data_IF_518831466353
#
_entry.id   IF_518831466353
#
_cell.length_a   1.000
_cell.length_b   1.000
_cell.length_c   1.000
_cell.angle_alpha   90.00
_cell.angle_beta   90.00
_cell.angle_gamma   90.00
#
_symmetry.space_group_name_H-M   'P 1'
#
loop_
_entity.id
_entity.type
_entity.pdbx_description
1 polymer ?
#
# COMPACT_ATOMS: atom_id res chain seq x y z
N UNK A 1 38.34 62.45 35.97
CA UNK A 1 39.90 61.51 35.53
C UNK A 1 39.06 60.03 36.02
N UNK A 2 39.18 59.26 35.35
CA UNK A 2 39.38 57.51 35.76
C UNK A 2 38.23 57.07 36.34
N UNK A 3 37.44 55.61 35.82
CA UNK A 3 37.54 54.98 35.02
C UNK A 3 37.00 54.10 35.33
N UNK A 4 35.91 53.26 34.84
CA UNK A 4 35.37 51.86 34.57
C UNK A 4 33.91 51.42 35.83
N UNK A 5 33.42 50.11 35.14
CA UNK A 5 32.82 49.51 34.19
C UNK A 5 32.20 48.72 35.08
N UNK A 6 30.67 48.09 34.54
CA UNK A 6 29.91 47.19 35.10
C UNK A 6 30.10 46.19 36.00
N UNK A 7 28.92 45.41 36.63
CA UNK A 7 28.18 44.99 35.82
C UNK A 7 27.20 43.85 37.21
N UNK A 8 25.40 43.54 35.91
CA UNK A 8 25.04 42.14 36.81
C UNK A 8 24.63 42.45 38.39
N UNK A 9 23.16 42.24 38.50
CA UNK A 9 22.60 40.89 38.31
C UNK A 9 21.06 40.95 38.82
N UNK A 10 20.21 41.08 37.78
CA UNK A 10 19.20 41.06 38.30
C UNK A 10 18.57 39.82 39.26
N UNK A 11 17.74 39.88 40.35
CA UNK A 11 17.07 38.87 41.12
C UNK A 11 17.04 37.71 40.05
N UNK A 12 17.03 36.51 41.02
CA UNK A 12 17.09 35.16 40.40
C UNK A 12 15.28 34.75 41.08
N UNK A 13 14.47 34.94 40.19
CA UNK A 13 13.21 34.11 40.66
C UNK A 13 12.53 33.45 38.89
N UNK A 14 12.95 32.36 39.10
CA UNK A 14 12.56 31.70 38.20
C UNK A 14 12.57 29.75 38.55
N UNK A 15 12.55 29.70 39.54
CA UNK A 15 12.29 28.20 40.29
C UNK A 15 10.84 27.91 39.38
N UNK A 16 10.50 26.97 37.97
CA UNK A 16 9.33 26.94 37.68
C UNK A 16 9.84 25.91 36.32
N UNK A 17 11.45 25.89 35.94
CA UNK A 17 11.43 24.94 34.92
C UNK A 17 12.29 23.82 35.63
N UNK A 18 11.98 23.17 36.37
CA UNK A 18 12.35 21.87 36.88
C UNK A 18 11.20 20.81 36.55
N UNK A 19 11.51 19.95 35.66
CA UNK A 19 11.10 18.39 35.29
C UNK A 19 9.59 18.52 33.85
N UNK A 20 10.23 19.48 32.93
CA UNK A 20 10.10 18.54 31.56
C UNK A 20 11.60 17.72 30.92
N UNK A 21 11.74 16.90 31.83
CA UNK A 21 12.93 16.02 30.85
C UNK A 21 12.02 15.20 30.20
N UNK A 22 11.63 15.76 28.73
CA UNK A 22 10.77 14.79 27.74
C UNK A 22 12.08 13.84 27.69
N UNK A 23 12.07 12.78 28.17
CA UNK A 23 12.74 11.60 27.73
C UNK A 23 12.46 11.37 26.34
N UNK A 24 12.99 12.20 25.73
CA UNK A 24 12.96 11.65 23.73
C UNK A 24 14.26 10.22 24.07
N UNK A 25 13.78 9.78 24.69
CA UNK A 25 14.26 8.33 24.14
C UNK A 25 13.37 7.74 22.98
N UNK A 26 14.26 7.91 21.46
CA UNK A 26 13.56 7.55 20.28
C UNK A 26 13.57 6.08 20.63
N UNK A 27 12.34 5.58 20.57
CA UNK A 27 12.42 3.71 20.85
C UNK A 27 13.44 3.14 19.99
N UNK A 28 14.09 2.68 20.85
CA UNK A 28 14.94 1.79 19.99
C UNK A 28 14.71 0.91 19.46
N UNK A 29 14.89 1.15 18.14
CA UNK A 29 13.65 0.47 17.09
C UNK A 29 13.88 -1.07 16.87
N UNK A 30 13.78 -1.72 18.27
CA UNK A 30 14.04 -3.40 18.27
C UNK A 30 12.70 -3.85 16.87
N UNK A 31 13.26 -4.68 16.55
CA UNK A 31 12.42 -4.98 15.43
C UNK A 31 11.34 -6.09 15.87
N UNK A 32 10.50 -5.88 15.33
CA UNK A 32 9.07 -6.56 16.47
C UNK A 32 8.43 -7.97 15.25
N UNK A 33 8.55 -8.25 15.86
CA UNK A 33 7.14 -9.95 14.68
C UNK A 33 6.40 -9.62 14.58
N UNK A 34 5.82 -9.63 13.39
CA UNK A 34 4.55 -9.08 12.54
C UNK A 34 3.49 -9.17 13.67
N UNK A 35 3.28 -10.05 14.35
CA UNK A 35 1.85 -10.64 15.22
C UNK A 35 1.79 -9.54 16.15
N UNK A 36 3.35 -8.88 16.70
CA UNK A 36 3.25 -8.06 17.92
C UNK A 36 3.49 -6.54 16.91
N UNK A 37 4.01 -6.21 15.91
CA UNK A 37 3.95 -4.87 15.30
C UNK A 37 2.49 -4.32 15.49
N UNK A 38 2.84 -2.88 15.59
CA UNK A 38 1.15 -1.52 15.75
C UNK A 38 1.46 -1.26 14.28
N UNK A 39 2.34 -1.20 13.69
CA UNK A 39 2.16 -0.31 12.20
C UNK A 39 0.99 -1.87 11.15
N UNK A 40 1.42 -3.21 11.75
CA UNK A 40 0.72 -4.21 11.19
C UNK A 40 -0.82 -4.26 11.34
N UNK A 41 -0.62 -3.92 13.25
CA UNK A 41 -2.18 -3.79 12.97
C UNK A 41 -3.03 -3.00 12.85
N UNK A 42 -2.48 -1.14 12.85
CA UNK A 42 -2.87 -0.12 12.53
C UNK A 42 -3.51 -0.29 10.82
N UNK A 43 -2.76 -1.05 10.02
CA UNK A 43 -3.19 -1.44 8.92
C UNK A 43 -4.49 -2.62 8.37
N UNK A 44 -4.61 -3.41 9.87
CA UNK A 44 -5.18 -4.28 9.43
C UNK A 44 -6.61 -3.77 10.13
N UNK A 45 -6.55 -3.26 10.91
CA UNK A 45 -7.37 -2.17 11.39
C UNK A 45 -8.46 -1.24 10.17
N UNK A 46 -7.58 -0.31 9.35
CA UNK A 46 -7.62 -0.07 8.53
C UNK A 46 -8.72 -0.25 7.47
N UNK A 47 -7.77 -1.26 7.19
CA UNK A 47 -8.61 -2.18 6.00
C UNK A 47 -9.50 -2.89 5.98
N UNK A 48 -9.51 -3.37 7.81
CA UNK A 48 -10.94 -4.34 8.52
C UNK A 48 -12.10 -3.03 7.68
N UNK A 49 -11.95 -1.90 8.42
CA UNK A 49 -12.79 -0.43 8.49
C UNK A 49 -13.18 -0.64 6.78
N UNK A 50 -11.94 -0.34 6.29
CA UNK A 50 -12.86 -0.25 4.51
C UNK A 50 -13.39 -1.49 3.69
N UNK A 51 -13.02 -2.89 4.57
CA UNK A 51 -14.19 -3.85 3.90
C UNK A 51 -16.24 -3.59 4.48
N UNK A 52 -15.51 -2.64 5.72
CA UNK A 52 -17.21 -3.15 6.75
C UNK A 52 -18.34 -2.07 5.94
N UNK A 53 -18.18 -2.15 4.73
CA UNK A 53 -19.33 -1.05 4.06
C UNK A 53 -19.80 0.07 4.33
N UNK A 54 -19.19 0.77 5.41
CA UNK A 54 -19.41 2.20 5.65
C UNK A 54 -19.10 3.47 4.41
N UNK A 55 -19.90 3.89 4.01
CA UNK A 55 -19.91 4.83 3.51
C UNK A 55 -18.55 5.85 3.98
N UNK A 56 -17.71 5.37 2.95
CA UNK A 56 -16.12 6.01 3.11
C UNK A 56 -16.15 7.52 2.10
N UNK A 57 -15.37 8.23 4.08
CA UNK A 57 -15.04 9.34 2.98
C UNK A 57 -13.66 9.09 2.81
N UNK A 58 -13.35 10.28 2.00
CA UNK A 58 -11.89 9.97 1.11
C UNK A 58 -10.31 10.05 1.91
N UNK A 59 -10.98 10.66 3.23
CA UNK A 59 -10.03 10.58 4.29
C UNK A 59 -9.57 9.21 4.77
N UNK A 60 -10.53 8.29 4.89
CA UNK A 60 -10.10 6.74 4.90
C UNK A 60 -9.81 5.91 4.35
N UNK A 61 -9.38 6.21 2.98
CA UNK A 61 -8.24 5.63 2.06
C UNK A 61 -7.05 6.08 1.73
N UNK A 62 -7.36 7.83 1.85
CA UNK A 62 -5.99 8.16 2.50
C UNK A 62 -5.11 7.60 2.93
N UNK A 63 -6.12 7.47 4.73
CA UNK A 63 -5.16 6.95 5.59
C UNK A 63 -5.14 5.85 5.37
N UNK A 64 -5.45 4.52 4.71
CA UNK A 64 -5.51 2.97 4.50
C UNK A 64 -3.78 3.26 3.54
N UNK A 65 -4.12 4.13 2.74
CA UNK A 65 -2.84 4.09 1.95
C UNK A 65 -1.36 4.36 2.46
N UNK A 66 -1.91 5.41 3.12
CA UNK A 66 -0.61 5.92 4.30
C UNK A 66 -0.28 4.54 5.48
N UNK A 67 -1.15 3.85 5.91
CA UNK A 67 -0.94 3.10 6.91
C UNK A 67 0.21 1.81 6.02
N UNK A 68 -0.49 1.55 4.58
CA UNK A 68 0.19 0.50 4.12
C UNK A 68 1.78 0.85 3.50
N UNK A 69 1.62 2.56 3.56
CA UNK A 69 3.30 2.50 2.89
C UNK A 69 4.14 2.76 4.21
N UNK A 70 3.43 3.36 5.47
CA UNK A 70 4.34 2.79 7.20
C UNK A 70 4.69 1.66 7.44
N UNK A 71 3.76 1.00 6.79
CA UNK A 71 4.59 -0.68 6.93
C UNK A 71 4.90 -1.32 6.37
N UNK A 72 5.26 -1.16 5.08
CA UNK A 72 6.01 -1.43 3.89
C UNK A 72 7.49 -0.67 4.00
N UNK A 73 7.83 0.28 4.44
CA UNK A 73 8.76 1.01 4.98
C UNK A 73 8.86 0.30 6.26
N UNK A 74 8.39 -0.13 7.17
CA UNK A 74 8.89 -0.76 8.09
C UNK A 74 9.60 -2.07 8.23
N UNK A 75 8.42 -2.98 6.86
CA UNK A 75 9.41 -4.41 6.55
C UNK A 75 10.75 -3.92 5.88
N UNK A 76 10.73 -2.76 4.72
CA UNK A 76 12.33 -3.11 4.15
C UNK A 76 13.17 -2.45 5.08
N UNK A 77 12.90 -1.52 5.84
CA UNK A 77 13.77 -1.18 6.99
C UNK A 77 14.26 -2.10 8.09
N UNK A 78 13.65 -3.19 7.98
CA UNK A 78 13.63 -4.41 9.48
C UNK A 78 12.94 -4.18 10.39
N UNK A 79 12.04 -3.38 10.77
CA UNK A 79 11.47 -2.76 11.97
C UNK A 79 10.08 -3.91 11.61
N UNK A 80 9.79 -4.19 11.17
CA UNK A 80 8.84 -5.49 10.86
C UNK A 80 9.11 -6.92 10.33
N UNK A 81 9.64 -8.05 11.67
CA UNK A 81 10.08 -9.47 10.63
C UNK A 81 8.62 -9.89 10.39
N UNK A 82 8.73 -10.96 9.35
CA UNK A 82 7.63 -11.53 8.84
C UNK A 82 8.26 -12.79 9.14
N UNK A 83 7.86 -13.60 9.53
CA UNK A 83 7.98 -15.59 10.42
C UNK A 83 7.72 -16.12 8.26
N UNK A 84 7.00 -15.76 7.46
CA UNK A 84 6.47 -16.17 6.25
C UNK A 84 8.14 -16.02 5.61
N UNK A 85 8.54 -17.20 4.99
CA UNK A 85 9.75 -17.13 3.99
C UNK A 85 9.17 -17.97 2.83
N UNK A 86 9.43 -17.23 1.56
CA UNK A 86 9.08 -18.07 0.10
C UNK A 86 9.99 -18.83 -0.43
N UNK A 87 9.68 -20.63 -0.51
CA UNK A 87 9.98 -21.50 -0.60
C UNK A 87 11.48 -20.76 -1.97
N UNK A 88 11.24 -20.38 -2.73
CA UNK A 88 11.59 -19.90 -4.20
C UNK A 88 11.34 -18.33 -4.31
N UNK A 89 12.45 -17.51 -4.44
CA UNK A 89 12.67 -16.21 -4.67
C UNK A 89 12.31 -15.34 -5.53
N UNK A 90 12.32 -16.46 -6.94
CA UNK A 90 12.11 -16.43 -8.31
C UNK A 90 10.85 -16.20 -8.55
N UNK A 91 9.66 -17.57 -7.97
CA UNK A 91 8.62 -17.27 -8.57
C UNK A 91 7.78 -16.93 -7.44
N UNK A 92 5.76 -16.50 -7.93
CA UNK A 92 5.32 -16.19 -6.68
C UNK A 92 4.79 -17.22 -5.57
N UNK A 93 5.10 -16.91 -4.81
CA UNK A 93 4.41 -18.42 -4.05
C UNK A 93 3.66 -17.74 -2.88
N UNK A 94 2.20 -17.89 -3.23
CA UNK A 94 1.06 -17.43 -2.08
C UNK A 94 0.42 -18.83 -1.91
N UNK A 95 0.31 -18.98 -0.29
CA UNK A 95 -0.34 -19.87 0.08
C UNK A 95 -2.14 -19.72 0.12
N UNK A 96 -2.37 -20.98 0.12
CA UNK A 96 -4.08 -20.57 0.11
C UNK A 96 -4.55 -19.88 1.12
N UNK A 97 -5.79 -18.93 1.06
CA UNK A 97 -6.69 -17.92 2.10
C UNK A 97 -6.52 -18.47 3.34
N UNK A 98 -6.72 -19.68 3.89
CA UNK A 98 -6.79 -20.56 5.34
C UNK A 98 -5.07 -20.56 5.45
N UNK A 99 -4.96 -20.86 5.06
CA UNK A 99 -3.07 -20.46 5.45
C UNK A 99 -3.14 -19.61 6.68
N UNK A 100 -2.23 -19.94 7.63
CA UNK A 100 -1.68 -18.73 9.07
C UNK A 100 -0.81 -17.86 8.26
N UNK A 101 -0.28 -18.16 7.28
CA UNK A 101 1.02 -16.89 6.70
C UNK A 101 0.67 -16.16 4.99
N UNK A 102 -0.67 -16.56 4.83
CA UNK A 102 -1.58 -15.94 3.75
C UNK A 102 -1.36 -14.50 3.97
N UNK A 103 -1.51 -13.96 4.61
CA UNK A 103 -1.36 -12.33 4.92
C UNK A 103 -0.03 -12.07 4.64
N UNK A 104 1.04 -12.66 5.47
CA UNK A 104 2.35 -12.43 5.49
C UNK A 104 3.30 -12.48 3.90
N UNK A 105 2.83 -13.26 3.42
CA UNK A 105 3.03 -14.09 2.02
C UNK A 105 2.58 -12.33 1.01
N UNK A 106 1.63 -11.85 0.94
CA UNK A 106 0.85 -10.93 0.34
C UNK A 106 1.64 -9.36 0.84
N UNK A 107 1.96 -9.77 1.91
CA UNK A 107 2.47 -8.47 2.23
C UNK A 107 4.12 -8.28 1.84
N UNK A 108 5.08 -9.26 2.09
CA UNK A 108 6.10 -9.79 1.58
C UNK A 108 6.02 -9.72 0.02
N UNK A 109 5.17 -10.00 -0.98
CA UNK A 109 5.55 -9.76 -2.09
C UNK A 109 4.98 -8.46 -2.64
N UNK A 110 4.01 -8.32 -1.77
CA UNK A 110 3.56 -6.73 -2.15
C UNK A 110 4.51 -6.07 -2.13
N UNK A 111 5.41 -5.34 -0.67
CA UNK A 111 6.30 -4.98 -0.46
C UNK A 111 7.34 -5.20 -1.69
N UNK A 112 7.69 -6.42 -2.05
CA UNK A 112 9.41 -6.35 -2.99
C UNK A 112 8.42 -5.68 -4.31
N UNK A 113 7.47 -5.98 -5.00
CA UNK A 113 7.15 -5.20 -6.27
C UNK A 113 5.95 -4.32 -6.15
N UNK A 114 6.22 -3.68 -5.41
CA UNK A 114 6.28 -2.17 -5.04
C UNK A 114 4.64 -2.09 -5.29
N UNK A 115 3.67 -2.89 -4.89
CA UNK A 115 1.89 -2.68 -5.10
C UNK A 115 1.14 -3.01 -3.67
N UNK A 116 -0.16 -2.64 -4.09
CA UNK A 116 -0.89 -2.89 -3.18
C UNK A 116 -1.48 -4.19 -2.72
N UNK A 117 -2.09 -4.89 -1.82
CA UNK A 117 -2.17 -6.27 -1.66
C UNK A 117 -3.09 -6.62 -2.89
N UNK A 118 -4.35 -5.64 -2.72
CA UNK A 118 -5.25 -5.73 -3.86
C UNK A 118 -5.39 -5.96 -5.18
N UNK A 119 -3.76 -5.24 -5.72
CA UNK A 119 -3.56 -5.72 -7.16
C UNK A 119 -2.60 -6.81 -7.27
N UNK A 120 -1.98 -7.17 -6.14
CA UNK A 120 -1.31 -8.57 -6.07
C UNK A 120 -2.22 -9.71 -6.08
N UNK A 121 -3.32 -9.59 -5.56
CA UNK A 121 -4.28 -10.73 -5.58
C UNK A 121 -4.90 -10.74 -6.63
N UNK A 122 -5.07 -9.55 -7.42
CA UNK A 122 -5.43 -9.88 -8.84
C UNK A 122 -4.91 -10.36 -9.94
N UNK A 123 -3.59 -9.86 -9.59
CA UNK A 123 -2.52 -10.03 -10.81
C UNK A 123 -2.15 -11.78 -10.35
N UNK A 124 -2.27 -12.32 -9.45
CA UNK A 124 -2.32 -13.74 -9.22
C UNK A 124 -3.48 -14.44 -9.64
N UNK A 125 -4.72 -13.92 -9.76
CA UNK A 125 -5.99 -14.27 -9.75
C UNK A 125 -6.09 -14.53 -11.74
N UNK A 126 -5.66 -13.22 -12.37
CA UNK A 126 -5.24 -13.39 -13.54
C UNK A 126 -3.99 -14.42 -13.96
N UNK A 127 -3.00 -14.38 -13.82
CA UNK A 127 -1.62 -15.02 -13.84
C UNK A 127 -2.17 -16.51 -13.57
N UNK A 128 -2.59 -17.38 -12.50
CA UNK A 128 -2.70 -18.72 -11.49
C UNK A 128 -1.67 -18.93 -11.14
N UNK A 129 -1.39 -20.01 -11.09
CA UNK A 129 -0.44 -20.45 -9.95
C UNK A 129 1.10 -20.29 -10.49
N UNK A 130 1.72 -20.12 -9.29
CA UNK A 130 3.06 -20.20 -9.34
C UNK A 130 3.82 -19.21 -10.44
N UNK A 131 3.39 -18.07 -11.12
CA UNK A 131 4.35 -17.04 -12.09
C UNK A 131 5.06 -16.32 -11.18
N UNK A 132 6.11 -16.23 -12.54
CA UNK A 132 7.44 -15.65 -11.84
C UNK A 132 7.38 -14.50 -11.49
N UNK A 133 8.02 -13.57 -10.86
CA UNK A 133 8.18 -12.25 -10.00
C UNK A 133 7.98 -11.27 -11.42
N UNK A 134 8.81 -12.00 -12.10
CA UNK A 134 8.69 -10.96 -13.38
C UNK A 134 7.29 -10.70 -14.02
N UNK A 135 6.72 -11.25 -15.09
CA UNK A 135 5.38 -11.70 -15.35
C UNK A 135 4.36 -10.72 -14.12
N UNK A 136 4.56 -11.31 -12.80
CA UNK A 136 3.18 -10.63 -11.83
C UNK A 136 4.13 -9.26 -11.88
N UNK A 137 4.95 -8.52 -11.78
CA UNK A 137 5.81 -7.01 -11.91
C UNK A 137 5.13 -6.61 -12.86
N UNK A 138 4.75 -7.31 -14.27
CA UNK A 138 4.22 -6.54 -15.60
C UNK A 138 2.85 -6.68 -15.23
N UNK A 139 2.01 -7.94 -14.85
CA UNK A 139 0.51 -7.72 -14.32
C UNK A 139 0.16 -6.76 -13.51
N UNK A 140 0.83 -6.57 -12.67
CA UNK A 140 0.70 -5.74 -11.50
C UNK A 140 0.80 -4.08 -12.22
N UNK A 141 1.72 -3.58 -12.68
CA UNK A 141 2.07 -2.68 -13.57
C UNK A 141 0.85 -2.02 -14.28
N UNK A 142 0.24 -3.28 -15.28
CA UNK A 142 -0.80 -3.00 -16.25
C UNK A 142 -2.05 -2.88 -15.41
N UNK A 143 -2.55 -3.24 -13.97
CA UNK A 143 -3.69 -3.41 -13.29
C UNK A 143 -3.34 -1.76 -13.00
N UNK A 144 -2.80 -1.30 -12.17
CA UNK A 144 -2.39 -0.33 -11.64
C UNK A 144 -3.18 0.53 -12.69
N UNK A 145 -2.65 0.54 -13.96
CA UNK A 145 -2.65 1.21 -15.12
C UNK A 145 -4.18 1.48 -15.71
N UNK A 146 -4.81 0.24 -15.60
CA UNK A 146 -6.47 -0.01 -15.68
C UNK A 146 -6.96 1.17 -14.61
N UNK A 147 -6.80 0.64 -12.95
CA UNK A 147 -7.39 1.23 -12.51
C UNK A 147 -7.21 2.41 -12.13
N UNK A 148 -5.99 3.19 -12.71
CA UNK A 148 -5.91 5.01 -12.76
C UNK A 148 -7.09 4.99 -14.02
N UNK A 149 -6.68 4.27 -14.83
CA UNK A 149 -7.76 5.15 -16.13
C UNK A 149 -9.42 4.93 -15.62
N UNK A 150 -9.92 3.71 -15.14
CA UNK A 150 -11.13 3.50 -14.29
C UNK A 150 -11.19 4.54 -13.61
N UNK A 151 -10.62 5.12 -12.52
CA UNK A 151 -10.94 6.06 -11.60
C UNK A 151 -10.90 7.63 -11.97
N UNK A 152 -10.17 7.94 -13.11
CA UNK A 152 -9.94 8.50 -14.05
C UNK A 152 -11.63 8.85 -14.89
N UNK A 153 -11.95 7.84 -15.61
CA UNK A 153 -13.21 8.56 -15.77
C UNK A 153 -14.44 8.18 -14.99
N UNK A 154 -14.41 7.89 -13.96
CA UNK A 154 -15.61 7.76 -12.71
C UNK A 154 -15.91 9.27 -12.19
N UNK A 155 -14.48 10.01 -12.05
CA UNK A 155 -14.36 11.93 -12.19
C UNK A 155 -14.74 12.28 -13.25
N UNK A 156 -14.54 11.60 -14.91
CA UNK A 156 -15.22 12.81 -15.80
C UNK A 156 -16.66 11.90 -16.04
N UNK A 157 -17.33 12.74 -15.08
CA UNK A 157 -19.05 12.57 -15.48
C UNK A 157 -19.68 13.48 -16.95
N UNK A 158 -18.84 13.84 -17.59
CA UNK A 158 -18.55 14.78 -19.41
C UNK A 158 -18.23 14.47 -20.52
N UNK A 159 -18.23 12.46 -21.07
CA UNK A 159 -18.03 12.57 -21.92
C UNK A 159 -19.38 11.86 -22.34
N UNK A 160 -20.54 12.61 -23.15
CA UNK A 160 -21.12 12.41 -24.46
C UNK A 160 -20.22 11.90 -25.45
N UNK A 161 -19.86 11.13 -25.95
CA UNK A 161 -19.76 10.62 -27.78
C UNK A 161 -19.27 9.06 -27.19
N UNK A 162 -20.48 8.67 -28.53
CA UNK A 162 -21.16 7.09 -28.51
C UNK A 162 -19.87 6.36 -29.03
N UNK A 163 -19.08 5.44 -28.56
CA UNK A 163 -18.68 4.35 -29.23
C UNK A 163 -19.42 4.00 -29.98
N UNK A 164 -19.79 3.57 -31.32
CA UNK A 164 -20.51 2.89 -32.18
C UNK A 164 -20.12 1.36 -31.77
N UNK A 165 -21.58 0.30 -31.74
CA UNK A 165 -21.33 -0.32 -31.78
C UNK A 165 -20.74 -1.46 -33.41
N UNK A 166 -19.15 -2.11 -32.73
CA UNK A 166 -18.94 -2.01 -33.55
C UNK A 166 -19.64 -3.75 -33.39
N UNK A 167 -20.59 -3.89 -34.19
CA UNK A 167 -21.50 -5.27 -35.07
C UNK A 167 -20.31 -5.88 -35.61
N UNK A 168 -20.27 -7.13 -35.50
CA UNK A 168 -19.44 -8.15 -35.94
C UNK A 168 -20.03 -8.24 -37.73
N UNK A 169 -19.17 -7.46 -38.60
CA UNK A 169 -20.08 -7.81 -40.31
C UNK A 169 -19.97 -9.03 -40.48
N UNK A 170 -20.58 -10.68 -40.93
CA UNK A 170 -20.43 -11.77 -41.12
C UNK A 170 -20.61 -11.06 -42.93
N UNK A 171 -19.67 -12.10 -43.52
CA UNK A 171 -19.54 -11.67 -45.09
C UNK A 171 -20.56 -12.34 -45.46
N UNK A 172 -21.44 -11.96 -46.74
CA UNK A 172 -22.20 -12.86 -47.03
C UNK A 172 -20.88 -13.99 -48.12
N UNK A 173 -21.11 -15.19 -47.74
CA UNK A 173 -20.84 -16.46 -49.05
C UNK A 173 -21.43 -16.36 -50.15
N UNK A 174 -21.52 -15.87 -51.39
CA UNK A 174 -22.14 -15.95 -52.48
C UNK A 174 -22.07 -16.97 -53.02
N UNK A 175 -23.25 -18.20 -52.18
CA UNK A 175 -23.54 -19.41 -53.26
C UNK A 175 -24.22 -19.30 -54.20
N UNK A 176 -23.79 -19.66 -55.36
CA UNK A 176 -25.09 -20.30 -56.77
C UNK A 176 -25.16 -18.86 -57.61
N UNK A 177 -24.96 -18.97 -58.45
CA UNK A 177 -25.52 -18.98 -59.91
C UNK A 177 -24.94 -19.99 -60.79
N UNK A 178 -25.72 -21.50 -60.96
CA UNK A 178 -26.04 -21.93 -62.41
C UNK A 178 -26.76 -20.88 -63.34
N UNK A 179 -26.77 -21.07 -64.57
CA UNK A 179 -27.17 -21.21 -65.46
C UNK A 179 -25.90 -20.94 -66.84
#
# INVERSE_FOLDING_TARGET
>A
MNRDINDLSLSSDTSFLKTIALDTSAPESESRKYANSDLVRDWLVMSALAGSGVPMNNDLDNSLGLAFNRLVEGLQTGLVQLDYAPIDRATLDIPPSDHPHYMQALLYWSSRLGCTTSVLVEAHARLGRSPTAENVGLATRRIEKEERLVGTWEGNAHCPHGTAETMPMFQPTEAFSKH
#
